data_IF_887574563952
#
_entry.id   IF_887574563952
#
_cell.length_a   1.000
_cell.length_b   1.000
_cell.length_c   1.000
_cell.angle_alpha   90.00
_cell.angle_beta   90.00
_cell.angle_gamma   90.00
#
_symmetry.space_group_name_H-M   'P 1'
#
loop_
_entity.id
_entity.type
_entity.pdbx_description
1 polymer ?
#
# COMPACT_ATOMS: atom_id res chain seq x y z
N UNK A 1 24.19 9.57 30.71
CA UNK A 1 24.50 9.20 30.01
C UNK A 1 23.93 8.98 28.63
N UNK A 2 24.36 9.90 27.77
CA UNK A 2 23.97 9.53 26.37
C UNK A 2 23.82 7.55 25.75
N UNK A 3 22.64 7.36 25.30
CA UNK A 3 22.57 6.23 24.72
C UNK A 3 22.01 6.00 23.77
N UNK A 4 23.27 5.93 22.17
CA UNK A 4 22.36 5.86 21.27
C UNK A 4 21.96 4.49 20.77
N UNK A 5 20.87 4.51 20.76
CA UNK A 5 19.77 2.98 19.22
C UNK A 5 20.06 3.22 18.59
N UNK A 6 20.13 2.19 17.54
CA UNK A 6 20.44 1.85 16.29
C UNK A 6 19.39 1.07 15.97
N UNK A 7 18.55 1.39 14.83
CA UNK A 7 17.47 0.04 14.26
C UNK A 7 18.24 -0.64 12.98
N UNK A 8 18.74 -1.71 13.16
CA UNK A 8 19.20 -1.95 11.83
C UNK A 8 18.09 -3.38 11.17
N UNK A 9 18.35 -3.54 10.03
CA UNK A 9 17.18 -4.49 9.15
C UNK A 9 18.31 -5.54 8.53
N UNK A 10 18.32 -6.89 9.06
CA UNK A 10 19.13 -7.57 8.86
C UNK A 10 18.67 -9.03 7.33
N UNK A 11 18.90 -9.39 6.76
CA UNK A 11 18.68 -10.23 5.97
C UNK A 11 19.26 -11.64 5.55
N UNK A 12 19.49 -12.90 5.58
CA UNK A 12 19.80 -13.71 4.61
C UNK A 12 20.53 -13.61 3.48
N UNK A 13 19.92 -12.53 2.70
CA UNK A 13 20.45 -12.20 1.29
C UNK A 13 20.64 -10.91 0.75
N UNK A 14 20.71 -10.04 1.81
CA UNK A 14 21.52 -8.97 1.76
C UNK A 14 22.28 -7.95 2.58
N UNK A 15 22.69 -7.40 2.48
CA UNK A 15 24.14 -7.02 3.87
C UNK A 15 23.20 -6.26 5.25
N UNK A 16 23.36 -6.07 6.08
CA UNK A 16 22.94 -5.56 6.83
C UNK A 16 22.58 -3.90 6.84
N UNK A 17 21.44 -3.48 6.82
CA UNK A 17 20.99 -1.76 6.72
C UNK A 17 20.58 -1.42 7.98
N UNK A 18 20.96 -0.06 8.37
CA UNK A 18 20.94 0.37 9.45
C UNK A 18 19.59 1.78 8.85
N UNK A 19 18.72 1.26 9.55
CA UNK A 19 17.40 2.11 9.00
C UNK A 19 16.90 3.19 9.59
N UNK A 20 17.06 3.38 10.86
CA UNK A 20 17.35 4.60 11.97
C UNK A 20 18.40 4.55 13.18
N UNK A 21 18.38 5.90 13.47
CA UNK A 21 19.21 5.74 14.97
C UNK A 21 18.82 7.08 15.82
N UNK A 22 18.16 6.94 16.82
CA UNK A 22 18.16 7.64 18.07
C UNK A 22 19.08 7.54 18.82
N UNK A 23 19.15 8.93 19.44
CA UNK A 23 20.10 9.15 20.87
C UNK A 23 18.69 9.57 22.09
N UNK A 24 19.11 8.92 22.94
CA UNK A 24 18.12 9.27 24.38
C UNK A 24 19.21 9.90 25.63
N UNK A 25 18.70 10.14 26.80
CA UNK A 25 19.45 10.87 27.12
C UNK A 25 18.03 10.50 28.92
N UNK A 26 18.44 9.40 29.82
CA UNK A 26 17.75 9.46 30.96
C UNK A 26 17.83 9.89 31.81
N UNK A 27 17.10 10.64 32.30
CA UNK A 27 16.66 11.63 33.57
C UNK A 27 17.16 11.44 34.84
N UNK A 28 16.77 9.95 34.93
CA UNK A 28 17.16 9.10 36.40
C UNK A 28 17.40 7.84 35.75
N UNK A 29 17.68 6.97 37.00
CA UNK A 29 18.07 5.53 37.11
C UNK A 29 17.05 4.85 36.34
N UNK A 30 17.03 4.05 35.94
CA UNK A 30 15.98 2.59 35.56
C UNK A 30 14.69 3.24 35.37
N UNK A 31 15.02 4.66 34.20
CA UNK A 31 13.96 4.95 33.76
C UNK A 31 13.33 4.25 32.44
N UNK A 32 12.06 3.57 31.82
CA UNK A 32 11.56 3.59 30.57
C UNK A 32 11.16 4.51 29.64
N UNK A 33 12.11 4.38 28.61
CA UNK A 33 11.72 5.32 27.43
C UNK A 33 11.33 4.79 26.41
N UNK A 34 10.12 4.39 26.38
CA UNK A 34 9.40 4.20 25.11
C UNK A 34 10.15 4.57 23.58
N UNK A 35 10.52 3.95 22.99
CA UNK A 35 10.97 4.22 21.50
C UNK A 35 10.16 4.27 20.06
N UNK A 36 9.92 5.12 19.88
CA UNK A 36 8.75 4.38 18.42
C UNK A 36 9.79 4.53 17.42
N UNK A 37 10.04 3.72 16.18
CA UNK A 37 10.43 3.54 14.91
C UNK A 37 9.48 3.73 13.97
N UNK A 38 9.13 4.54 12.75
CA UNK A 38 8.18 4.26 11.50
C UNK A 38 9.41 4.22 10.83
N UNK A 39 9.21 2.50 10.07
CA UNK A 39 9.69 2.25 8.75
C UNK A 39 8.83 1.85 7.76
N UNK A 40 9.30 2.36 6.47
CA UNK A 40 9.45 1.46 5.25
C UNK A 40 9.68 0.42 4.42
N UNK A 41 9.39 -0.71 4.55
CA UNK A 41 10.35 -1.72 3.41
C UNK A 41 9.55 -1.68 2.30
N UNK A 42 9.94 -1.54 1.16
CA UNK A 42 9.45 -1.82 -0.30
C UNK A 42 10.19 -3.43 -0.73
N UNK A 43 11.14 -3.77 -0.44
CA UNK A 43 11.64 -5.07 -0.96
C UNK A 43 10.81 -6.24 -0.39
N UNK A 44 10.35 -7.27 -0.81
CA UNK A 44 10.48 -8.16 -0.97
C UNK A 44 11.37 -9.55 -0.04
N UNK A 45 10.62 -10.19 1.63
CA UNK A 45 11.76 -10.81 1.78
C UNK A 45 11.73 -11.04 3.02
N UNK A 46 11.94 -12.00 4.19
CA UNK A 46 12.11 -12.17 5.35
C UNK A 46 13.32 -10.99 6.07
N UNK A 47 12.79 -10.48 6.90
CA UNK A 47 13.79 -9.88 7.49
C UNK A 47 13.63 -9.50 9.39
N UNK A 48 14.97 -9.39 9.51
CA UNK A 48 15.00 -9.20 11.01
C UNK A 48 15.03 -7.59 11.52
N UNK A 49 14.18 -7.43 12.46
CA UNK A 49 14.40 -5.86 12.75
C UNK A 49 15.92 -6.16 14.31
N UNK A 50 16.43 -5.39 14.18
CA UNK A 50 17.20 -5.37 15.26
C UNK A 50 17.69 -4.00 15.95
N UNK A 51 16.64 -3.90 17.45
CA UNK A 51 16.79 -2.14 17.99
C UNK A 51 18.01 -2.79 18.65
N UNK A 52 19.61 -1.81 18.93
CA UNK A 52 20.51 -2.28 19.41
C UNK A 52 20.72 -0.61 20.78
N UNK A 53 20.85 -0.80 21.85
CA UNK A 53 21.23 0.15 22.33
C UNK A 53 22.46 -0.20 23.17
N UNK A 54 23.83 0.96 22.13
CA UNK A 54 25.14 1.23 22.68
C UNK A 54 25.40 2.06 23.61
N UNK A 55 25.68 1.68 24.62
CA UNK A 55 26.67 2.01 25.63
C UNK A 55 27.99 1.98 25.85
N UNK A 56 28.54 3.19 26.02
CA UNK A 56 29.72 3.46 25.98
C UNK A 56 31.00 2.99 27.12
N UNK A 57 30.17 2.10 27.92
CA UNK A 57 31.11 1.66 29.41
C UNK A 57 30.99 0.34 29.33
N UNK A 58 31.53 0.06 30.61
CA UNK A 58 32.18 -1.15 31.42
C UNK A 58 31.27 -2.25 31.66
N UNK A 59 30.00 -2.39 30.73
CA UNK A 59 28.93 -2.85 31.17
C UNK A 59 29.29 -4.32 30.56
N UNK A 60 29.05 -5.18 32.12
CA UNK A 60 29.28 -6.97 31.66
C UNK A 60 28.20 -7.64 30.60
N UNK A 61 26.98 -7.11 30.96
CA UNK A 61 26.03 -8.06 30.16
C UNK A 61 25.60 -6.87 28.95
N UNK A 62 26.38 -7.41 28.03
CA UNK A 62 25.56 -6.73 26.32
C UNK A 62 24.93 -7.18 25.81
N UNK A 63 24.11 -8.78 25.98
CA UNK A 63 23.06 -8.90 25.60
C UNK A 63 21.73 -8.89 25.82
N UNK A 64 21.19 -7.94 27.32
CA UNK A 64 20.16 -7.35 27.27
C UNK A 64 20.15 -5.91 26.43
N UNK A 65 21.19 -5.55 25.86
CA UNK A 65 20.79 -3.99 25.10
C UNK A 65 20.42 -4.36 23.80
N UNK A 66 19.71 -5.33 23.53
CA UNK A 66 18.72 -5.69 21.98
C UNK A 66 17.67 -5.66 22.06
N UNK A 67 16.99 -5.83 21.26
CA UNK A 67 15.17 -6.27 20.99
C UNK A 67 15.16 -6.79 19.60
N UNK A 68 14.60 -7.70 19.17
CA UNK A 68 14.55 -8.76 18.05
C UNK A 68 12.98 -8.21 17.51
N UNK A 69 12.83 -8.04 16.30
CA UNK A 69 11.50 -8.63 15.69
C UNK A 69 11.53 -8.96 13.89
N UNK A 70 10.77 -10.02 13.79
CA UNK A 70 10.41 -10.38 12.23
C UNK A 70 9.35 -9.59 11.74
N UNK A 71 10.18 -9.73 10.54
CA UNK A 71 9.30 -8.82 9.69
C UNK A 71 9.22 -9.67 8.35
N UNK A 72 8.02 -9.91 7.88
CA UNK A 72 8.20 -10.33 6.15
C UNK A 72 7.31 -9.71 5.55
N UNK A 73 7.77 -9.39 4.46
CA UNK A 73 7.64 -8.27 3.24
C UNK A 73 6.99 -9.26 2.02
N UNK A 74 6.57 -9.30 1.74
CA UNK A 74 5.79 -10.72 0.58
C UNK A 74 5.80 -9.45 -0.74
N UNK A 75 6.19 -10.03 -1.53
CA UNK A 75 6.10 -9.62 -3.27
C UNK A 75 4.67 -9.08 -3.44
N UNK A 76 4.11 -8.11 -4.30
CA UNK A 76 3.04 -7.51 -4.21
C UNK A 76 1.91 -8.01 -4.36
N UNK A 77 0.98 -7.70 -3.57
CA UNK A 77 -0.43 -7.97 -3.91
C UNK A 77 -1.05 -7.48 -5.35
N UNK A 78 -1.91 -8.12 -5.82
CA UNK A 78 -2.50 -7.79 -7.09
C UNK A 78 -2.77 -6.56 -7.18
N UNK A 79 -2.75 -5.58 -7.22
CA UNK A 79 -3.13 -4.18 -7.76
C UNK A 79 -4.92 -3.79 -8.63
N UNK A 80 -5.76 -3.43 -7.66
CA UNK A 80 -6.63 -3.33 -8.59
C UNK A 80 -7.76 -2.30 -8.33
N UNK A 81 -7.94 -1.58 -9.35
CA UNK A 81 -8.71 0.06 -9.53
C UNK A 81 -10.20 -0.23 -9.74
N UNK A 82 -10.56 -0.22 -8.94
CA UNK A 82 -12.35 0.03 -9.40
C UNK A 82 -13.01 1.21 -9.52
N UNK A 83 -13.28 0.84 -10.74
CA UNK A 83 -14.21 2.75 -11.07
C UNK A 83 -16.01 2.58 -11.22
N UNK A 84 -16.97 2.37 -9.81
CA UNK A 84 -17.51 2.47 -9.78
C UNK A 84 -19.02 3.68 -9.99
N UNK A 85 -19.66 3.60 -11.29
CA UNK A 85 -20.79 4.60 -11.17
C UNK A 85 -22.43 4.58 -10.19
N UNK A 86 -22.69 3.58 -9.21
CA UNK A 86 -23.20 3.61 -8.16
C UNK A 86 -23.32 2.10 -7.26
N UNK A 87 -23.21 2.88 -5.77
CA UNK A 87 -23.17 1.35 -5.03
C UNK A 87 -23.95 0.39 -4.68
N UNK A 88 -23.44 -0.42 -4.90
CA UNK A 88 -24.11 -2.29 -5.18
C UNK A 88 -24.32 -2.83 -3.78
N UNK A 89 -25.17 -4.08 -3.68
CA UNK A 89 -24.56 -4.87 -3.39
C UNK A 89 -23.40 -5.94 -3.50
N UNK A 90 -23.24 -6.07 -4.85
CA UNK A 90 -22.52 -7.20 -5.66
C UNK A 90 -20.92 -6.73 -5.15
N UNK A 91 -20.81 -5.06 -5.31
CA UNK A 91 -19.80 -4.00 -5.37
C UNK A 91 -19.48 -4.05 -4.19
N UNK A 92 -19.96 -4.30 -3.05
CA UNK A 92 -19.67 -4.29 -1.56
C UNK A 92 -19.12 -5.68 -0.93
N UNK A 93 -19.77 -6.90 -1.53
CA UNK A 93 -18.95 -8.19 -1.08
C UNK A 93 -17.96 -8.39 -1.97
N UNK A 94 -17.98 -7.97 -2.69
CA UNK A 94 -16.60 -8.13 -3.44
C UNK A 94 -15.13 -7.29 -2.73
N UNK A 95 -15.53 -6.24 -2.40
CA UNK A 95 -14.60 -5.18 -1.87
C UNK A 95 -14.67 -6.36 -0.93
N UNK A 96 -15.29 -6.14 0.15
CA UNK A 96 -15.35 -7.33 1.32
C UNK A 96 -14.24 -8.49 1.14
N UNK A 97 -14.79 -8.93 0.12
CA UNK A 97 -13.98 -10.41 -0.07
C UNK A 97 -12.53 -9.87 -0.74
N UNK A 98 -12.34 -8.89 -1.33
CA UNK A 98 -10.85 -8.69 -1.78
C UNK A 98 -10.27 -8.17 -0.70
N UNK A 99 -10.47 -7.47 0.11
CA UNK A 99 -10.02 -6.50 1.36
C UNK A 99 -9.46 -7.65 2.32
N UNK A 100 -10.03 -8.60 2.39
CA UNK A 100 -10.49 -9.62 3.42
C UNK A 100 -8.62 -10.72 2.75
N UNK A 101 -7.98 -10.38 1.81
CA UNK A 101 -6.71 -10.96 1.46
C UNK A 101 -5.73 -9.68 1.33
N UNK A 102 -4.61 -10.10 2.34
CA UNK A 102 -3.56 -9.15 2.08
C UNK A 102 -2.61 -9.23 0.45
N UNK A 103 -2.95 -10.30 0.37
CA UNK A 103 -2.61 -10.42 -1.57
C UNK A 103 -3.09 -9.46 -2.54
N UNK A 104 -4.12 -8.68 -2.14
CA UNK A 104 -4.99 -7.38 -2.57
C UNK A 104 -4.55 -5.88 -2.72
N UNK A 105 -4.45 -4.84 -3.07
CA UNK A 105 -4.51 -3.54 -2.73
C UNK A 105 -5.53 -3.03 -4.00
N UNK A 106 -6.85 -2.66 -3.26
CA UNK A 106 -7.92 -2.22 -4.42
C UNK A 106 -8.08 -0.78 -4.22
N UNK A 107 -7.96 -0.22 -4.72
CA UNK A 107 -7.98 1.23 -4.49
C UNK A 107 -9.66 1.85 -5.38
N UNK A 108 -10.42 2.49 -4.77
CA UNK A 108 -11.46 2.67 -5.08
C UNK A 108 -11.86 4.35 -5.93
N UNK A 109 -12.48 4.08 -6.67
CA UNK A 109 -12.49 5.75 -7.32
C UNK A 109 -14.09 5.71 -7.67
N UNK A 110 -15.26 6.48 -7.13
CA UNK A 110 -16.40 6.61 -7.21
C UNK A 110 -16.77 7.56 -7.74
N UNK A 111 -17.75 7.70 -9.13
CA UNK A 111 -18.06 8.95 -10.09
C UNK A 111 -19.71 8.57 -10.08
N UNK A 112 -20.55 8.96 -8.87
CA UNK A 112 -21.59 9.05 -9.20
C UNK A 112 -22.46 9.68 -10.09
N UNK A 113 -23.32 8.79 -10.51
CA UNK A 113 -24.20 9.79 -11.73
C UNK A 113 -24.97 10.59 -11.36
N UNK A 114 -25.09 10.93 -10.15
CA UNK A 114 -25.85 12.37 -9.73
C UNK A 114 -25.28 13.99 -9.65
N UNK A 115 -23.47 13.46 -9.98
CA UNK A 115 -22.61 14.28 -10.48
C UNK A 115 -22.16 14.17 -11.82
N UNK A 116 -23.18 13.89 -12.83
CA UNK A 116 -22.63 13.83 -14.22
C UNK A 116 -22.80 15.23 -14.59
N UNK A 117 -22.97 16.44 -13.88
CA UNK A 117 -22.91 17.78 -14.50
C UNK A 117 -21.21 18.14 -14.44
N UNK A 118 -19.97 17.49 -13.71
CA UNK A 118 -19.18 17.29 -13.77
C UNK A 118 -17.95 16.02 -14.66
N UNK A 119 -18.69 15.48 -15.03
CA UNK A 119 -18.55 14.60 -16.16
C UNK A 119 -17.75 14.93 -17.49
N UNK A 120 -16.66 14.94 -18.50
CA UNK A 120 -16.19 13.55 -18.23
C UNK A 120 -14.45 14.37 -16.87
N UNK A 121 -14.29 13.05 -16.01
CA UNK A 121 -13.71 13.15 -15.08
C UNK A 121 -12.46 13.00 -15.50
N UNK A 122 -11.11 13.72 -15.34
CA UNK A 122 -9.87 13.17 -15.86
C UNK A 122 -9.05 12.65 -14.65
N UNK A 123 -8.73 12.08 -14.48
CA UNK A 123 -7.94 10.58 -13.98
C UNK A 123 -6.49 10.42 -14.09
N UNK A 124 -6.13 10.80 -15.23
CA UNK A 124 -4.96 10.22 -15.44
C UNK A 124 -3.71 10.82 -15.00
N UNK A 125 -3.77 11.86 -13.91
CA UNK A 125 -2.81 12.62 -13.43
C UNK A 125 -2.83 11.58 -11.93
N UNK A 126 -3.89 11.12 -11.73
CA UNK A 126 -3.98 10.42 -10.46
C UNK A 126 -4.16 8.77 -10.09
N UNK A 127 -3.62 8.24 -11.63
CA UNK A 127 -3.49 7.05 -11.87
C UNK A 127 -2.32 6.72 -11.85
N UNK A 128 -1.82 5.94 -11.33
CA UNK A 128 -0.54 5.14 -11.55
C UNK A 128 -0.60 4.16 -12.79
N UNK A 129 -1.05 3.96 -13.96
CA UNK A 129 -1.44 2.91 -14.77
C UNK A 129 -0.44 2.02 -14.89
N UNK A 130 0.88 2.43 -14.92
CA UNK A 130 1.54 0.98 -14.56
C UNK A 130 1.56 0.12 -13.56
N UNK A 131 0.92 0.88 -12.18
CA UNK A 131 1.01 0.04 -11.58
C UNK A 131 -0.32 -1.14 -11.28
N UNK A 132 -1.08 -0.41 -12.25
CA UNK A 132 -2.55 -1.44 -12.05
C UNK A 132 -2.59 -2.57 -13.17
N UNK A 133 -2.91 -3.86 -11.94
CA UNK A 133 -2.90 -5.17 -12.31
C UNK A 133 -3.97 -5.32 -12.94
N UNK A 134 -5.37 -4.93 -12.48
CA UNK A 134 -6.58 -4.86 -12.99
C UNK A 134 -7.43 -3.93 -12.96
N UNK A 135 -7.99 -3.89 -14.29
CA UNK A 135 -9.16 -2.67 -13.85
C UNK A 135 -10.63 -3.14 -14.20
N UNK A 136 -11.52 -2.79 -12.82
CA UNK A 136 -12.94 -3.12 -12.89
C UNK A 136 -13.99 -1.52 -12.89
N UNK A 137 -14.44 -1.93 -13.97
CA UNK A 137 -15.53 -1.28 -14.15
C UNK A 137 -17.21 -1.47 -13.44
N UNK A 138 -17.30 -0.68 -12.93
CA UNK A 138 -19.31 -1.01 -12.23
C UNK A 138 -20.08 -0.20 -12.70
N UNK A 139 -21.06 -0.18 -13.24
CA UNK A 139 -22.55 0.45 -13.19
C UNK A 139 -22.02 2.17 -13.87
N UNK A 140 -20.76 2.30 -14.69
CA UNK A 140 -20.35 3.41 -14.73
C UNK A 140 -20.41 3.45 -16.30
N UNK A 141 -20.90 4.83 -16.52
CA UNK A 141 -21.31 5.72 -17.56
C UNK A 141 -19.94 5.28 -18.36
N UNK A 142 -19.19 5.81 -19.50
CA UNK A 142 -18.51 5.81 -20.24
C UNK A 142 -18.07 6.53 -20.72
N UNK A 143 -19.18 8.09 -20.33
CA UNK A 143 -19.03 9.43 -20.46
C UNK A 143 -18.53 10.25 -19.24
N UNK A 144 -18.61 8.83 -18.16
CA UNK A 144 -18.10 9.55 -17.00
C UNK A 144 -16.65 9.75 -16.92
N UNK A 145 -16.04 9.10 -17.83
CA UNK A 145 -14.46 9.12 -17.98
C UNK A 145 -13.78 10.05 -19.10
N UNK A 146 -12.62 10.99 -18.96
CA UNK A 146 -11.93 11.86 -19.87
C UNK A 146 -11.58 10.81 -20.68
N UNK A 147 -11.14 10.82 -22.13
CA UNK A 147 -10.43 10.10 -22.99
C UNK A 147 -8.85 9.62 -22.75
N UNK A 148 -8.97 10.38 -21.86
CA UNK A 148 -7.03 10.52 -21.52
C UNK A 148 -7.36 8.92 -20.19
N UNK A 149 -8.07 9.07 -19.31
CA UNK A 149 -7.95 8.28 -18.65
C UNK A 149 -8.34 6.78 -19.19
N UNK A 150 -9.32 6.80 -20.21
CA UNK A 150 -9.82 5.90 -20.78
C UNK A 150 -8.58 5.31 -21.67
N UNK A 151 -7.58 6.21 -22.38
CA UNK A 151 -6.32 5.85 -23.06
C UNK A 151 -5.48 5.39 -22.33
N UNK A 152 -5.52 5.54 -21.04
CA UNK A 152 -4.22 4.90 -20.22
C UNK A 152 -5.05 4.00 -19.47
N UNK A 153 -6.36 3.53 -19.41
CA UNK A 153 -7.04 1.83 -19.44
C UNK A 153 -6.75 0.65 -20.17
N UNK A 154 -6.79 1.68 -21.40
CA UNK A 154 -6.43 0.74 -22.47
C UNK A 154 -5.47 0.25 -23.24
N UNK A 155 -4.19 1.67 -22.79
CA UNK A 155 -2.80 1.15 -22.80
C UNK A 155 -2.59 0.25 -22.04
N UNK A 156 -2.59 0.31 -20.92
CA UNK A 156 -2.57 -0.52 -19.99
C UNK A 156 -3.05 -2.36 -19.64
N UNK A 157 -4.14 -2.46 -20.62
CA UNK A 157 -4.82 -3.08 -20.91
C UNK A 157 -4.13 -3.93 -21.91
N UNK A 158 -3.63 -3.25 -23.07
CA UNK A 158 -2.71 -3.57 -24.34
C UNK A 158 -1.71 -4.22 -23.72
N UNK A 159 -1.22 -3.76 -22.79
CA UNK A 159 0.30 -3.91 -21.66
C UNK A 159 -0.31 -4.99 -20.89
N UNK A 160 -1.20 -5.79 -21.39
CA UNK A 160 -1.26 -7.56 -19.87
C UNK A 160 -2.42 -6.89 -18.94
N UNK A 161 -2.57 -5.91 -18.25
CA UNK A 161 -3.71 -5.60 -17.24
C UNK A 161 -4.80 -6.36 -17.71
N UNK A 162 -5.30 -6.96 -16.87
CA UNK A 162 -6.79 -7.21 -16.77
C UNK A 162 -7.83 -5.90 -16.63
N UNK A 163 -8.88 -6.81 -17.53
CA UNK A 163 -10.16 -5.76 -17.32
C UNK A 163 -11.54 -6.80 -17.25
N UNK A 164 -12.10 -5.88 -16.55
CA UNK A 164 -13.00 -6.90 -15.52
C UNK A 164 -14.60 -5.56 -15.80
N UNK A 165 -15.47 -6.06 -16.08
CA UNK A 165 -17.10 -5.60 -16.40
C UNK A 165 -17.55 -5.84 -15.37
N UNK A 166 -18.59 -5.35 -14.64
CA UNK A 166 -19.28 -5.29 -13.40
C UNK A 166 -20.97 -5.16 -13.99
N UNK A 167 -21.80 -5.86 -14.80
CA UNK A 167 -23.02 -5.54 -15.05
C UNK A 167 -23.90 -4.80 -14.28
N UNK A 168 -24.79 -3.97 -15.13
CA UNK A 168 -25.39 -2.99 -14.36
C UNK A 168 -26.38 -2.16 -14.92
N UNK A 169 -26.70 -1.11 -14.68
CA UNK A 169 -27.77 -0.16 -15.55
C UNK A 169 -27.06 0.81 -17.02
N UNK A 170 -25.62 0.92 -16.00
CA UNK A 170 -24.81 1.95 -16.95
C UNK A 170 -23.70 1.45 -17.31
N UNK A 171 -23.42 -0.05 -17.82
CA UNK A 171 -22.62 -1.29 -17.95
C UNK A 171 -23.07 -1.28 -19.29
N UNK A 172 -21.76 -1.79 -20.06
CA UNK A 172 -21.93 -2.00 -21.72
C UNK A 172 -22.63 -1.82 -22.52
N UNK A 173 -23.27 -1.82 -23.52
CA UNK A 173 -24.34 -0.81 -24.32
C UNK A 173 -25.17 0.42 -23.58
N UNK A 174 -25.60 0.34 -22.77
CA UNK A 174 -26.46 1.01 -22.30
C UNK A 174 -25.57 2.12 -21.51
N UNK A 175 -24.27 1.97 -20.85
CA UNK A 175 -23.12 2.67 -20.66
C UNK A 175 -22.58 3.01 -21.91
N UNK A 176 -22.64 3.12 -22.82
CA UNK A 176 -22.00 3.74 -23.95
C UNK A 176 -20.42 3.10 -24.28
N UNK A 177 -20.08 1.58 -23.82
CA UNK A 177 -18.94 0.89 -24.09
C UNK A 177 -18.97 0.54 -25.45
#
# INVERSE_FOLDING_TARGET
QPIDVTLTLRSAQQPDRELKRRRVLPAQSAEKIPLDFRIQLSEPGDYLLVAQARVDTNEQVSSNNQQLSFVTVREGGVRILMLEGQPRYEQRYLKLSLDASVDFDVQYAWLPERQRARWPIDLSGQIDFQGVDIFVIGDLDSAALHTNTQKGILDRVSQGAGLLFLGGYHSFDAGGY
#
